data_IF_946828490463
#
_entry.id   IF_946828490463
#
_cell.length_a   1.000
_cell.length_b   1.000
_cell.length_c   1.000
_cell.angle_alpha   90.00
_cell.angle_beta   90.00
_cell.angle_gamma   90.00
#
_symmetry.space_group_name_H-M   'P 1'
#
loop_
_entity.id
_entity.type
_entity.pdbx_description
1 polymer ?
#
# COMPACT_ATOMS: atom_id res chain seq x y z
N UNK A 1 -4.20 -25.09 14.28
CA UNK A 1 -3.98 -22.78 14.26
C UNK A 1 -4.96 -22.56 13.20
N UNK A 2 -5.85 -21.31 14.15
CA UNK A 2 -6.91 -20.61 13.29
C UNK A 2 -6.89 -19.28 13.29
N UNK A 3 -6.52 -18.69 12.22
CA UNK A 3 -6.41 -17.20 12.35
C UNK A 3 -7.58 -16.08 12.07
N UNK A 4 -8.35 -15.22 13.01
CA UNK A 4 -9.28 -14.73 12.50
C UNK A 4 -8.93 -13.17 11.82
N UNK A 5 -8.92 -12.74 10.66
CA UNK A 5 -8.32 -11.27 10.21
C UNK A 5 -9.65 -10.45 10.55
N UNK A 6 -9.87 -9.49 11.16
CA UNK A 6 -10.53 -8.18 11.47
C UNK A 6 -10.03 -7.54 10.42
N UNK A 7 -10.80 -7.19 9.42
CA UNK A 7 -10.66 -6.28 8.41
C UNK A 7 -12.07 -5.17 8.22
N UNK A 8 -11.81 -3.99 7.60
CA UNK A 8 -12.62 -3.19 7.61
C UNK A 8 -13.54 -3.48 6.12
N UNK A 9 -13.13 -3.83 5.32
CA UNK A 9 -13.90 -4.53 3.78
C UNK A 9 -13.09 -5.72 3.56
N UNK A 10 -13.83 -6.58 3.22
CA UNK A 10 -13.24 -7.33 2.04
C UNK A 10 -13.11 -7.75 0.41
N UNK A 11 -12.78 -8.79 -0.43
CA UNK A 11 -13.07 -8.79 -1.22
C UNK A 11 -14.59 -9.30 -1.95
N UNK A 12 -15.19 -8.20 -3.05
CA UNK A 12 -14.63 -7.32 -3.95
C UNK A 12 -14.23 -6.03 -3.75
N UNK A 13 -14.54 -5.37 -2.71
CA UNK A 13 -14.19 -4.17 -2.53
C UNK A 13 -12.69 -4.12 -2.69
N UNK A 14 -11.64 -3.32 -3.34
CA UNK A 14 -10.22 -3.12 -3.57
C UNK A 14 -10.08 -1.98 -2.89
N UNK A 15 -8.81 -1.67 -2.26
CA UNK A 15 -7.95 -0.95 -1.40
C UNK A 15 -6.62 -1.96 -1.08
N UNK A 16 -5.54 -0.41 -0.46
CA UNK A 16 -4.60 -1.53 -0.74
C UNK A 16 -4.61 -1.90 0.91
N UNK A 17 -5.28 -2.18 1.60
CA UNK A 17 -5.21 -2.58 2.98
C UNK A 17 -6.01 -4.12 3.01
N UNK A 18 -7.51 -4.03 2.03
CA UNK A 18 -8.21 -5.13 1.83
C UNK A 18 -7.35 -6.29 0.81
N UNK A 19 -6.07 -5.44 0.28
CA UNK A 19 -5.64 -6.47 -0.71
C UNK A 19 -4.68 -7.00 -0.32
N UNK A 20 -4.02 -6.53 0.58
CA UNK A 20 -2.78 -6.93 2.15
C UNK A 20 -3.61 -8.29 3.24
N UNK A 21 -5.01 -7.84 3.61
CA UNK A 21 -5.67 -9.08 4.16
C UNK A 21 -6.23 -9.79 3.38
N UNK A 22 -6.33 -10.23 1.95
CA UNK A 22 -6.40 -11.03 1.15
C UNK A 22 -5.30 -11.99 1.13
N UNK A 23 -4.44 -11.42 0.28
CA UNK A 23 -3.26 -11.78 0.13
C UNK A 23 -2.59 -12.67 1.40
N UNK A 24 -2.18 -12.22 2.82
CA UNK A 24 -2.39 -13.22 3.51
C UNK A 24 -3.00 -14.24 3.89
N UNK A 25 -4.59 -14.01 4.18
CA UNK A 25 -5.62 -15.19 4.47
C UNK A 25 -5.32 -16.15 3.45
N UNK A 26 -5.57 -15.89 2.07
CA UNK A 26 -5.40 -16.47 1.20
C UNK A 26 -3.76 -17.42 1.02
N UNK A 27 -2.86 -16.75 1.29
CA UNK A 27 -1.41 -17.32 1.16
C UNK A 27 -1.21 -18.37 2.99
N UNK A 28 -2.11 -17.96 3.61
CA UNK A 28 -2.06 -18.61 5.15
C UNK A 28 -2.64 -19.94 4.86
N UNK A 29 -3.62 -19.96 4.09
CA UNK A 29 -4.70 -21.50 3.85
C UNK A 29 -3.79 -22.64 2.80
N UNK A 30 -3.26 -21.78 1.43
CA UNK A 30 -2.41 -22.48 0.87
C UNK A 30 -1.19 -23.17 1.68
N UNK A 31 -0.83 -22.69 3.10
CA UNK A 31 0.39 -23.59 3.57
C UNK A 31 -0.24 -24.05 4.63
N UNK A 32 -1.28 -24.50 4.95
CA UNK A 32 -2.52 -25.37 5.67
C UNK A 32 -2.81 -24.94 7.16
N UNK A 33 -2.72 -23.27 7.23
CA UNK A 33 -3.29 -22.50 8.20
C UNK A 33 -4.74 -22.31 8.12
N UNK A 34 -5.70 -22.00 8.81
CA UNK A 34 -7.03 -21.98 8.75
C UNK A 34 -6.85 -20.42 8.92
N UNK A 35 -7.50 -19.87 8.31
CA UNK A 35 -7.81 -18.14 7.84
C UNK A 35 -8.87 -18.02 7.48
N UNK A 36 -9.81 -17.27 8.59
CA UNK A 36 -10.73 -16.82 7.66
C UNK A 36 -10.96 -15.11 8.08
N UNK A 37 -12.00 -14.23 7.91
CA UNK A 37 -11.84 -12.99 7.47
C UNK A 37 -13.80 -12.22 8.22
N UNK A 38 -13.36 -11.66 9.18
CA UNK A 38 -14.31 -10.79 9.54
C UNK A 38 -14.39 -9.64 9.39
N UNK A 39 -15.65 -9.07 8.35
CA UNK A 39 -15.30 -7.10 7.42
C UNK A 39 -16.97 -6.86 7.48
N UNK A 40 -16.83 -6.11 7.30
CA UNK A 40 -17.86 -4.73 7.15
C UNK A 40 -18.23 -5.36 5.47
N UNK A 41 -19.54 -5.29 4.99
CA UNK A 41 -20.09 -5.45 3.74
C UNK A 41 -21.16 -3.76 3.93
N UNK A 42 -20.92 -3.87 2.23
CA UNK A 42 -22.23 -2.56 2.14
C UNK A 42 -23.28 -3.15 1.73
N UNK A 43 -23.65 -4.20 1.80
CA UNK A 43 -24.90 -4.79 1.38
C UNK A 43 -25.77 -4.64 2.74
N UNK A 44 -27.51 -4.88 2.75
CA UNK A 44 -28.22 -4.25 3.66
C UNK A 44 -28.59 -5.64 4.72
N UNK A 45 -28.06 -6.61 4.42
CA UNK A 45 -27.82 -7.85 5.36
C UNK A 45 -26.42 -8.45 5.19
N UNK A 46 -26.71 -9.28 6.40
CA UNK A 46 -25.03 -9.60 7.07
C UNK A 46 -25.47 -11.65 6.15
N UNK A 47 -24.52 -11.59 5.75
CA UNK A 47 -24.22 -13.01 5.05
C UNK A 47 -22.62 -13.18 5.42
N UNK A 48 -22.43 -14.86 5.52
CA UNK A 48 -21.43 -15.24 5.18
C UNK A 48 -20.98 -16.41 3.62
N UNK A 49 -19.83 -16.02 3.78
CA UNK A 49 -19.51 -16.96 1.85
C UNK A 49 -17.95 -17.55 1.84
N UNK A 50 -17.58 -18.53 1.07
CA UNK A 50 -16.42 -18.22 1.03
C UNK A 50 -15.95 -17.49 -0.75
N UNK A 51 -14.25 -17.41 -0.16
CA UNK A 51 -13.85 -16.87 -1.36
C UNK A 51 -12.51 -17.30 -1.39
N UNK A 52 -11.91 -17.84 -2.27
CA UNK A 52 -10.61 -18.60 -2.88
C UNK A 52 -9.77 -19.57 -1.51
N UNK A 53 -11.09 -20.20 -1.12
CA UNK A 53 -11.29 -20.82 0.39
C UNK A 53 -11.08 -20.22 1.57
N UNK A 54 -11.24 -19.00 1.79
CA UNK A 54 -11.59 -18.14 2.95
C UNK A 54 -12.80 -18.18 3.01
N UNK A 55 -13.19 -18.51 4.06
CA UNK A 55 -14.32 -18.10 4.73
C UNK A 55 -14.56 -16.79 5.61
N UNK A 56 -15.75 -15.84 4.89
CA UNK A 56 -15.94 -14.48 5.41
C UNK A 56 -17.42 -14.04 5.69
N UNK A 57 -16.72 -13.77 7.11
CA UNK A 57 -18.22 -12.75 7.46
C UNK A 57 -18.18 -11.43 7.50
N UNK A 58 -19.32 -11.73 6.56
CA UNK A 58 -19.65 -10.36 6.01
C UNK A 58 -20.31 -9.31 6.64
N UNK A 59 -20.65 -8.74 7.40
CA UNK A 59 -21.37 -7.88 8.19
C UNK A 59 -22.02 -6.82 7.52
N UNK A 60 -23.51 -6.41 8.01
CA UNK A 60 -24.03 -5.00 7.22
C UNK A 60 -23.67 -4.04 7.68
N UNK A 61 -23.38 -2.86 7.24
CA UNK A 61 -23.12 -1.69 7.67
C UNK A 61 -24.45 -0.59 8.21
N UNK A 62 -24.58 -0.61 9.19
CA UNK A 62 -25.86 0.81 9.84
C UNK A 62 -25.28 1.96 8.92
N UNK A 63 -24.70 3.04 9.25
CA UNK A 63 -24.14 3.95 8.96
C UNK A 63 -22.85 3.98 8.60
N UNK A 64 -22.23 4.93 7.83
CA UNK A 64 -21.32 5.29 7.39
C UNK A 64 -20.82 6.92 7.45
N UNK A 65 -20.04 6.65 8.61
CA UNK A 65 -19.32 8.06 8.70
C UNK A 65 -18.24 8.52 8.85
N UNK A 66 -17.37 9.43 8.54
CA UNK A 66 -15.98 10.11 8.38
C UNK A 66 -15.40 8.98 8.32
N UNK A 67 -15.46 8.33 7.17
CA UNK A 67 -14.82 7.14 6.04
C UNK A 67 -14.65 5.39 7.62
N UNK A 68 -15.18 5.74 8.07
CA UNK A 68 -15.70 4.86 9.15
C UNK A 68 -17.15 4.38 8.84
N UNK A 69 -17.10 2.87 8.95
CA UNK A 69 -18.43 2.04 9.24
C UNK A 69 -18.35 1.94 10.47
N UNK A 70 -20.21 2.30 10.94
CA UNK A 70 -20.74 1.63 12.10
C UNK A 70 -21.63 0.30 11.69
N UNK A 71 -21.34 -0.87 12.26
CA UNK A 71 -21.71 -2.35 12.40
C UNK A 71 -21.65 -2.95 13.89
N UNK A 72 -23.48 -2.98 14.07
CA UNK A 72 -23.68 -3.79 15.30
C UNK A 72 -23.61 -5.40 15.27
N UNK A 73 -23.68 -5.62 13.86
CA UNK A 73 -23.89 -6.89 13.64
C UNK A 73 -22.17 -7.59 13.44
N UNK A 74 -21.13 -6.60 13.66
CA UNK A 74 -20.20 -7.16 13.49
C UNK A 74 -19.44 -6.98 14.94
N UNK A 75 -19.82 -6.20 15.80
CA UNK A 75 -19.29 -6.12 17.13
C UNK A 75 -20.02 -8.00 17.52
N UNK A 76 -21.48 -8.09 17.24
CA UNK A 76 -22.22 -9.56 17.79
C UNK A 76 -21.50 -10.59 16.90
N UNK A 77 -21.58 -10.63 16.05
CA UNK A 77 -20.42 -11.72 15.14
C UNK A 77 -19.45 -11.70 15.71
N UNK A 78 -18.37 -10.94 15.99
CA UNK A 78 -17.38 -11.35 16.48
C UNK A 78 -17.15 -12.07 17.72
N UNK A 79 -18.30 -11.18 18.94
CA UNK A 79 -18.37 -11.96 20.50
C UNK A 79 -18.53 -13.72 20.45
N UNK A 80 -19.89 -14.09 18.92
CA UNK A 80 -19.80 -14.72 18.83
C UNK A 80 -18.78 -16.36 18.43
N UNK A 81 -18.00 -15.99 17.68
CA UNK A 81 -17.01 -16.66 16.66
C UNK A 81 -15.94 -16.68 17.52
N UNK A 82 -15.15 -15.60 17.65
CA UNK A 82 -14.09 -15.49 18.46
C UNK A 82 -13.34 -16.97 19.31
N UNK A 83 -14.23 -16.99 19.92
CA UNK A 83 -14.08 -18.37 20.98
C UNK A 83 -13.26 -19.67 20.04
N UNK A 84 -13.29 -19.88 18.68
CA UNK A 84 -13.30 -20.61 17.29
C UNK A 84 -11.73 -20.37 16.98
N UNK A 85 -11.07 -19.64 17.29
CA UNK A 85 -9.54 -18.84 16.80
C UNK A 85 -8.56 -18.77 18.07
N UNK A 86 -7.66 -19.22 17.33
CA UNK A 86 -5.99 -19.20 18.12
C UNK A 86 -5.81 -17.61 18.09
N UNK A 87 -5.40 -17.07 17.03
CA UNK A 87 -4.71 -15.38 16.67
C UNK A 87 -6.13 -14.53 16.29
N UNK A 88 -6.03 -13.53 16.45
CA UNK A 88 -7.01 -12.11 16.41
C UNK A 88 -5.75 -11.28 15.34
N UNK A 89 -6.28 -11.57 14.66
CA UNK A 89 -5.21 -10.79 13.53
C UNK A 89 -6.09 -9.37 13.04
N UNK A 90 -5.65 -8.46 13.96
CA UNK A 90 -6.33 -7.09 13.57
C UNK A 90 -6.00 -5.97 12.21
N UNK A 91 -6.10 -5.33 11.21
CA UNK A 91 -6.10 -4.73 10.44
C UNK A 91 -6.21 -3.13 11.18
N UNK A 92 -5.11 -2.33 11.36
CA UNK A 92 -5.32 -1.14 11.44
C UNK A 92 -5.08 0.48 10.37
N UNK A 93 -5.98 1.23 10.04
CA UNK A 93 -7.13 1.80 11.04
C UNK A 93 -8.20 1.47 10.84
N UNK A 94 -8.67 0.66 12.24
CA UNK A 94 -10.25 -0.11 12.10
C UNK A 94 -10.68 0.33 13.51
N UNK A 95 -11.68 1.38 13.88
CA UNK A 95 -11.89 1.51 15.23
C UNK A 95 -13.07 1.66 15.53
N UNK A 96 -13.87 0.48 14.04
CA UNK A 96 -15.05 -0.80 14.95
C UNK A 96 -14.63 -1.83 15.19
N UNK A 97 -13.55 -2.53 14.39
CA UNK A 97 -12.86 -3.99 15.01
C UNK A 97 -12.22 -3.84 16.30
N UNK A 98 -11.30 -2.72 16.31
CA UNK A 98 -11.14 -2.21 17.98
C UNK A 98 -12.19 -2.38 19.01
N UNK A 99 -13.33 -1.39 18.97
CA UNK A 99 -14.31 -1.44 19.74
C UNK A 99 -15.30 -2.50 19.61
N UNK A 100 -15.31 -3.73 18.69
CA UNK A 100 -15.22 -5.42 18.82
C UNK A 100 -15.26 -5.81 19.48
N UNK A 101 -13.39 -5.94 19.23
CA UNK A 101 -12.32 -6.89 20.22
C UNK A 101 -12.36 -5.90 21.43
N UNK A 102 -12.89 -5.01 22.05
CA UNK A 102 -13.03 -4.96 23.73
C UNK A 102 -13.95 -5.42 24.21
N UNK A 103 -15.17 -5.20 23.43
CA UNK A 103 -16.21 -5.91 24.09
C UNK A 103 -16.25 -7.59 23.91
N UNK A 104 -14.93 -8.40 23.03
CA UNK A 104 -15.32 -9.86 22.94
C UNK A 104 -15.02 -10.24 24.20
N UNK A 105 -14.85 -11.46 24.31
CA UNK A 105 -13.54 -12.55 24.89
C UNK A 105 -12.50 -12.98 24.09
N UNK A 106 -11.59 -11.71 24.55
CA UNK A 106 -10.23 -11.83 23.92
C UNK A 106 -9.42 -11.98 25.29
N UNK A 107 -9.52 -12.71 26.20
CA UNK A 107 -7.99 -12.60 27.05
C UNK A 107 -7.38 -13.73 26.91
N UNK A 108 -7.87 -14.91 26.41
CA UNK A 108 -7.16 -16.37 26.09
C UNK A 108 -7.01 -16.31 24.41
N UNK A 109 -6.73 -15.01 23.40
CA UNK A 109 -6.49 -15.17 22.44
C UNK A 109 -5.22 -14.47 21.93
N UNK A 110 -4.05 -14.86 21.33
CA UNK A 110 -3.29 -13.83 21.16
C UNK A 110 -3.62 -12.76 19.73
N UNK A 111 -3.42 -11.56 20.12
CA UNK A 111 -3.57 -10.48 19.56
C UNK A 111 -2.94 -9.60 18.42
N UNK A 112 -2.68 -9.92 17.45
CA UNK A 112 -1.77 -9.38 16.43
C UNK A 112 -2.26 -8.12 15.86
N UNK A 113 -1.25 -6.75 16.22
CA UNK A 113 -1.99 -5.57 15.31
C UNK A 113 -0.82 -5.80 13.18
N UNK A 114 -1.55 -5.47 13.01
CA UNK A 114 -1.04 -5.10 11.45
C UNK A 114 -1.53 -3.49 10.97
N UNK A 115 -0.47 -2.36 11.42
CA UNK A 115 -0.33 -1.36 11.45
C UNK A 115 -0.09 -0.48 10.32
N UNK A 116 -0.99 -0.17 9.46
CA UNK A 116 -0.72 -0.04 8.13
C UNK A 116 -0.74 1.36 8.04
N UNK A 117 -0.73 2.10 8.29
CA UNK A 117 -0.63 3.83 8.66
C UNK A 117 -1.25 4.73 10.06
N UNK A 118 -0.46 5.98 9.72
CA UNK A 118 -1.62 6.32 11.42
C UNK A 118 -2.76 7.45 10.57
N UNK A 119 -3.70 7.77 11.63
CA UNK A 119 -4.89 8.50 11.29
C UNK A 119 -4.30 9.96 11.47
N UNK A 120 -4.19 10.49 10.66
CA UNK A 120 -3.59 11.70 10.03
C UNK A 120 -5.08 12.92 9.84
N UNK A 121 -5.80 12.78 9.04
CA UNK A 121 -6.86 13.62 9.13
C UNK A 121 -7.81 13.93 9.64
N UNK A 122 -8.22 12.93 10.94
CA UNK A 122 -9.68 12.94 11.85
C UNK A 122 -9.12 13.04 13.40
N UNK A 123 -7.98 14.62 13.63
CA UNK A 123 -7.42 14.89 14.74
C UNK A 123 -8.48 14.69 15.79
N UNK A 124 -9.87 15.12 15.87
CA UNK A 124 -10.78 15.48 17.01
C UNK A 124 -11.55 13.91 17.33
N UNK A 125 -11.67 13.12 16.18
CA UNK A 125 -11.66 12.11 16.13
C UNK A 125 -10.76 10.98 16.83
N UNK A 126 -9.54 11.28 16.45
CA UNK A 126 -8.73 10.67 16.96
C UNK A 126 -8.25 10.89 18.41
N UNK A 127 -8.46 12.19 19.16
CA UNK A 127 -8.28 12.17 20.76
C UNK A 127 -9.71 11.07 21.18
N UNK A 128 -10.95 11.33 21.00
CA UNK A 128 -12.11 10.48 21.05
C UNK A 128 -11.78 8.39 21.43
N UNK A 129 -10.71 8.39 19.82
CA UNK A 129 -10.73 7.04 19.61
C UNK A 129 -8.99 6.57 20.68
N UNK A 130 -8.59 7.27 20.94
CA UNK A 130 -6.87 7.39 21.42
C UNK A 130 -6.99 6.31 22.61
N UNK A 131 -7.80 6.92 24.21
CA UNK A 131 -7.96 5.42 25.03
C UNK A 131 -8.59 3.92 24.71
N UNK A 132 -9.30 3.97 23.79
CA UNK A 132 -9.25 2.72 22.66
C UNK A 132 -8.26 1.86 21.84
N UNK A 133 -7.37 3.13 21.31
CA UNK A 133 -6.50 2.67 20.35
C UNK A 133 -4.80 2.18 21.64
N UNK A 134 -5.05 2.82 22.66
CA UNK A 134 -3.58 2.54 23.64
C UNK A 134 -3.87 1.15 24.55
N UNK A 135 -5.17 1.01 24.66
CA UNK A 135 -5.96 0.17 25.23
C UNK A 135 -4.91 -1.44 24.27
N UNK A 136 -5.54 -1.07 22.84
CA UNK A 136 -5.45 -2.75 21.90
C UNK A 136 -3.75 -2.84 21.79
N UNK A 137 -3.30 -1.65 21.82
CA UNK A 137 -1.43 -1.33 21.37
C UNK A 137 -0.88 -1.67 23.00
N UNK A 138 -1.62 -1.71 23.89
CA UNK A 138 -1.20 -2.09 24.98
C UNK A 138 -1.39 -3.57 25.45
N UNK A 139 -2.33 -4.20 24.50
CA UNK A 139 -2.90 -5.85 24.99
C UNK A 139 -2.19 -6.31 23.65
N UNK A 140 -1.98 -5.81 22.67
CA UNK A 140 -0.96 -6.82 21.61
C UNK A 140 -0.07 -7.28 22.13
N UNK A 141 0.27 -8.45 21.47
CA UNK A 141 0.96 -9.67 21.16
C UNK A 141 2.63 -9.24 20.49
N UNK A 142 1.97 -8.90 19.08
CA UNK A 142 2.94 -8.19 18.47
C UNK A 142 2.42 -7.05 17.47
N UNK A 143 3.39 -6.16 17.07
CA UNK A 143 2.31 -5.05 16.31
C UNK A 143 3.65 -4.96 14.68
N UNK A 144 2.75 -5.77 13.74
CA UNK A 144 3.67 -5.58 11.91
C UNK A 144 3.36 -4.12 11.81
N UNK A 145 4.99 -3.62 11.21
CA UNK A 145 4.73 -3.00 10.76
C UNK A 145 5.36 -2.79 9.06
N UNK A 146 4.93 -2.36 8.72
CA UNK A 146 5.67 -2.26 6.90
C UNK A 146 6.81 -2.14 6.40
N UNK A 147 7.50 -1.10 7.10
CA UNK A 147 9.09 -0.90 7.22
C UNK A 147 9.42 -0.28 9.21
N UNK A 148 10.70 -1.19 8.90
CA UNK A 148 11.18 -0.45 9.78
C UNK A 148 11.25 1.60 10.44
N UNK A 149 11.15 2.51 9.44
CA UNK A 149 11.55 3.56 9.59
C UNK A 149 9.82 4.03 9.96
N UNK A 150 8.96 3.23 9.58
CA UNK A 150 7.61 3.66 9.98
C UNK A 150 7.07 3.33 11.13
N UNK A 151 7.55 2.49 11.79
CA UNK A 151 7.26 1.87 13.05
C UNK A 151 8.69 2.81 14.01
N UNK A 152 9.67 3.42 13.77
CA UNK A 152 10.35 3.95 14.67
C UNK A 152 9.81 5.13 14.67
N UNK A 153 8.83 6.15 13.91
CA UNK A 153 8.66 7.38 13.28
C UNK A 153 7.05 7.59 13.70
N UNK A 154 6.23 6.50 14.16
CA UNK A 154 5.32 6.60 14.42
C UNK A 154 4.97 7.00 15.76
N UNK A 155 4.43 8.05 16.26
CA UNK A 155 4.35 8.79 17.55
C UNK A 155 2.93 7.60 18.48
N UNK A 156 2.09 7.12 17.98
CA UNK A 156 1.24 6.08 18.41
C UNK A 156 2.08 4.96 18.97
N UNK A 157 2.97 4.45 18.17
CA UNK A 157 3.90 3.01 18.32
C UNK A 157 5.24 3.47 19.16
N UNK A 158 5.71 4.55 20.08
CA UNK A 158 6.46 5.27 20.38
C UNK A 158 7.01 4.42 21.46
N UNK A 159 6.22 3.92 22.54
CA UNK A 159 5.71 3.29 23.97
C UNK A 159 5.77 1.87 23.44
N UNK A 160 5.57 1.21 22.25
CA UNK A 160 5.33 0.11 21.91
C UNK A 160 6.39 -1.02 21.24
N UNK A 161 7.69 -0.11 20.76
CA UNK A 161 8.80 -0.30 19.89
C UNK A 161 9.13 -2.05 20.24
N UNK A 162 9.11 -2.66 21.46
CA UNK A 162 9.41 -3.90 21.78
C UNK A 162 8.69 -4.58 20.93
N UNK A 163 7.36 -4.74 20.79
CA UNK A 163 6.70 -5.64 20.25
C UNK A 163 6.62 -5.61 18.87
N UNK A 164 7.07 -4.60 18.02
CA UNK A 164 7.42 -4.21 16.56
C UNK A 164 7.93 -5.44 16.11
N UNK A 165 7.37 -6.16 15.00
CA UNK A 165 8.09 -7.01 13.94
C UNK A 165 7.61 -6.38 12.43
N UNK A 166 8.54 -6.17 11.52
CA UNK A 166 8.91 -5.72 10.39
C UNK A 166 8.51 -6.91 9.50
N UNK A 167 7.35 -6.74 8.74
CA UNK A 167 7.41 -7.54 7.74
C UNK A 167 6.32 -6.35 6.75
N UNK A 168 7.33 -6.54 5.47
CA UNK A 168 6.94 -5.08 4.51
C UNK A 168 5.90 -6.08 3.47
N UNK A 169 4.52 -5.03 3.15
CA UNK A 169 3.87 -5.68 2.02
C UNK A 169 4.54 -6.53 0.88
N UNK A 170 3.48 -7.17 0.40
CA UNK A 170 4.31 -7.99 -0.87
C UNK A 170 2.86 -7.89 -1.70
N UNK A 171 3.32 -8.12 -2.97
CA UNK A 171 2.37 -8.82 -3.90
C UNK A 171 2.20 -9.30 -4.67
N UNK A 172 0.96 -10.10 -5.40
CA UNK A 172 1.26 -11.25 -6.32
C UNK A 172 1.09 -10.84 -7.17
N UNK A 173 2.79 -11.15 -8.25
CA UNK A 173 2.70 -11.24 -9.65
C UNK A 173 1.46 -11.44 -10.62
N UNK A 174 0.82 -12.55 -9.94
CA UNK A 174 0.12 -12.83 -11.09
C UNK A 174 -1.48 -11.97 -11.09
N UNK A 175 -1.40 -11.29 -10.39
CA UNK A 175 -2.18 -10.25 -10.56
C UNK A 175 -1.98 -9.13 -11.53
N UNK A 176 -0.87 -9.42 -12.19
CA UNK A 176 -0.22 -8.03 -13.37
C UNK A 176 -0.25 -8.68 -14.49
N UNK A 177 -0.73 -8.74 -15.43
CA UNK A 177 -0.17 -9.05 -17.03
C UNK A 177 -0.55 -8.18 -17.88
N UNK A 178 0.83 -8.52 -18.51
CA UNK A 178 1.28 -7.43 -19.41
C UNK A 178 0.14 -7.69 -21.03
N UNK A 179 -0.34 -6.85 -21.73
CA UNK A 179 -0.49 -6.76 -23.24
C UNK A 179 0.39 -6.13 -23.79
N UNK A 180 0.78 -7.34 -24.48
CA UNK A 180 2.14 -6.20 -25.64
C UNK A 180 1.67 -5.54 -26.24
N UNK A 181 0.33 -5.31 -26.80
CA UNK A 181 -0.66 -4.67 -28.18
C UNK A 181 -0.50 -3.03 -27.35
N UNK A 182 -0.70 -3.20 -26.06
CA UNK A 182 -0.75 -2.17 -25.71
C UNK A 182 0.78 -1.07 -25.34
N UNK A 183 1.46 -1.81 -24.82
CA UNK A 183 2.88 -1.55 -24.57
C UNK A 183 3.57 -1.01 -26.24
N UNK A 184 3.10 -1.75 -27.15
CA UNK A 184 3.36 -1.29 -28.54
C UNK A 184 2.55 -0.11 -29.20
N UNK A 185 1.35 0.44 -28.84
CA UNK A 185 1.05 1.76 -29.04
C UNK A 185 1.77 2.28 -28.30
N UNK A 186 1.91 2.13 -27.15
CA UNK A 186 2.27 3.62 -26.31
C UNK A 186 3.64 3.64 -27.08
N UNK A 187 4.59 2.36 -27.44
CA UNK A 187 5.87 2.57 -27.95
C UNK A 187 5.60 3.79 -29.46
N UNK A 188 5.02 3.06 -30.14
CA UNK A 188 4.73 3.96 -31.19
C UNK A 188 4.25 5.44 -31.18
N UNK A 189 3.11 5.84 -30.07
CA UNK A 189 2.84 7.14 -29.62
C UNK A 189 4.11 7.80 -29.28
N UNK A 190 4.99 7.11 -28.35
CA UNK A 190 5.92 8.19 -28.08
C UNK A 190 7.45 7.77 -28.74
N UNK A 191 7.13 7.57 -30.17
CA UNK A 191 7.78 6.73 -30.58
C UNK A 191 9.30 7.69 -30.49
N UNK A 192 10.93 7.13 -30.30
CA UNK A 192 11.93 7.71 -29.83
C UNK A 192 11.85 8.67 -28.27
N UNK A 193 11.22 8.27 -27.17
CA UNK A 193 10.87 9.04 -26.15
C UNK A 193 11.62 8.19 -25.07
N UNK A 194 12.31 8.39 -23.88
CA UNK A 194 12.37 8.02 -23.20
C UNK A 194 11.32 8.48 -21.92
N UNK A 195 10.48 6.92 -21.38
CA UNK A 195 9.01 7.27 -20.79
C UNK A 195 9.50 7.25 -19.47
N UNK A 196 8.51 8.58 -18.55
CA UNK A 196 8.76 8.27 -17.33
C UNK A 196 7.47 8.33 -16.81
N UNK A 197 7.18 6.65 -16.23
CA UNK A 197 6.01 6.26 -15.85
C UNK A 197 5.79 7.01 -14.20
N UNK A 198 4.38 7.45 -14.08
CA UNK A 198 4.44 7.80 -12.47
C UNK A 198 2.48 8.04 -12.76
N UNK A 199 1.88 7.10 -11.11
CA UNK A 199 1.15 6.54 -10.96
C UNK A 199 0.39 6.93 -9.66
N UNK A 200 -1.03 7.52 -9.09
CA UNK A 200 -1.66 8.07 -8.16
C UNK A 200 -2.43 8.38 -8.33
N UNK A 201 -3.36 8.77 -7.09
CA UNK A 201 -4.47 9.97 -6.98
C UNK A 201 -3.47 11.58 -6.99
N UNK A 202 -4.13 12.12 -8.26
CA UNK A 202 -3.51 13.68 -7.72
C UNK A 202 -4.43 14.56 -7.01
N UNK A 203 -3.81 14.24 -5.79
CA UNK A 203 -3.61 14.96 -4.54
C UNK A 203 -2.33 15.46 -3.80
N UNK A 204 -2.43 16.57 -3.36
CA UNK A 204 -1.07 16.95 -2.99
C UNK A 204 -0.18 16.42 -2.11
N UNK A 205 -0.08 15.87 -1.62
CA UNK A 205 0.69 15.00 -0.90
C UNK A 205 1.79 13.34 -1.88
N UNK A 206 1.07 13.84 -3.12
CA UNK A 206 1.84 12.89 -3.82
C UNK A 206 2.72 13.32 -5.12
N UNK A 207 2.47 15.11 -4.37
CA UNK A 207 3.93 15.96 -5.37
C UNK A 207 3.81 15.78 -6.80
N UNK A 208 3.14 15.69 -7.53
CA UNK A 208 2.86 15.50 -9.04
C UNK A 208 3.21 17.17 -9.42
N UNK A 209 3.13 18.08 -8.94
CA UNK A 209 3.94 19.55 -9.19
C UNK A 209 5.11 19.41 -9.42
N UNK A 210 5.89 18.66 -8.49
CA UNK A 210 7.21 18.79 -8.80
C UNK A 210 8.00 17.96 -9.65
N UNK A 211 6.84 16.75 -9.99
CA UNK A 211 7.15 16.02 -11.35
C UNK A 211 7.11 16.55 -12.48
N UNK A 212 6.41 17.54 -12.50
CA UNK A 212 5.92 18.55 -13.64
C UNK A 212 7.06 19.27 -13.86
N UNK A 213 7.22 20.09 -12.75
CA UNK A 213 8.22 21.46 -12.62
C UNK A 213 9.50 20.65 -13.30
N UNK A 214 9.81 18.96 -13.06
CA UNK A 214 11.69 18.61 -13.11
C UNK A 214 11.45 18.52 -14.98
N UNK A 215 10.66 18.45 -16.00
CA UNK A 215 10.22 18.28 -17.35
C UNK A 215 11.18 20.00 -17.83
N UNK A 216 11.13 20.76 -16.90
CA UNK A 216 11.84 21.62 -17.15
C UNK A 216 13.39 21.75 -17.67
N UNK A 217 14.53 20.39 -16.67
CA UNK A 217 15.52 20.07 -16.57
C UNK A 217 15.74 18.85 -17.18
N UNK A 218 14.82 18.10 -18.14
CA UNK A 218 14.39 16.89 -19.06
C UNK A 218 15.12 17.40 -20.28
N UNK A 219 15.73 16.60 -21.03
CA UNK A 219 16.11 16.81 -22.60
C UNK A 219 14.73 16.62 -23.29
N UNK A 220 14.73 17.09 -24.58
CA UNK A 220 13.49 16.91 -25.15
C UNK A 220 13.00 15.33 -25.83
N UNK A 221 14.24 14.38 -25.65
CA UNK A 221 14.01 12.96 -25.48
C UNK A 221 13.27 12.15 -24.69
N UNK A 222 12.86 13.30 -23.81
CA UNK A 222 12.11 12.86 -22.55
C UNK A 222 10.68 12.89 -22.29
N UNK A 223 9.43 11.97 -21.72
CA UNK A 223 7.91 12.20 -21.69
C UNK A 223 7.86 11.62 -20.32
N UNK A 224 7.35 12.16 -19.71
CA UNK A 224 6.64 12.15 -18.32
C UNK A 224 5.19 11.78 -18.65
N UNK A 225 4.79 10.13 -17.91
CA UNK A 225 2.88 10.04 -18.33
C UNK A 225 2.67 9.77 -16.92
N UNK A 226 2.06 10.91 -16.47
CA UNK A 226 0.97 10.59 -14.96
C UNK A 226 0.14 9.84 -15.43
N UNK A 227 -0.71 8.98 -14.69
CA UNK A 227 -1.78 8.23 -14.59
C UNK A 227 -2.71 8.80 -13.29
N UNK A 228 -4.12 8.22 -13.52
CA UNK A 228 -4.65 8.79 -12.28
C UNK A 228 -5.57 10.18 -12.56
N UNK A 229 -6.39 9.93 -11.11
CA UNK A 229 -7.55 11.58 -10.90
C UNK A 229 -7.28 11.61 -9.36
N UNK A 230 -7.88 12.69 -9.45
CA UNK A 230 -7.73 13.82 -8.36
C UNK A 230 -8.29 15.41 -8.11
N UNK A 231 -8.22 16.26 -7.19
CA UNK A 231 -8.35 17.22 -6.79
C UNK A 231 -7.16 18.11 -7.52
N UNK A 232 -6.22 17.44 -7.37
CA UNK A 232 -4.94 18.73 -8.13
C UNK A 232 -5.23 18.63 -10.04
N UNK A 233 -6.22 17.83 -10.40
CA UNK A 233 -5.66 17.88 -11.90
C UNK A 233 -5.87 19.19 -12.70
N UNK A 234 -6.57 20.06 -12.44
CA UNK A 234 -6.84 21.35 -13.01
C UNK A 234 -5.00 21.97 -12.39
N UNK A 235 -4.64 21.91 -11.18
CA UNK A 235 -3.16 22.58 -10.97
C UNK A 235 -2.42 22.38 -12.11
N UNK A 236 -2.35 21.13 -12.34
CA UNK A 236 -1.32 20.31 -12.97
C UNK A 236 -1.59 20.56 -14.60
N UNK A 237 -2.68 20.66 -15.11
CA UNK A 237 -2.70 21.68 -16.44
C UNK A 237 -2.85 22.75 -16.21
N UNK A 238 -2.43 23.61 -15.55
CA UNK A 238 -2.10 25.16 -14.97
C UNK A 238 -1.14 25.22 -15.58
N UNK A 239 0.06 24.05 -14.73
CA UNK A 239 1.44 24.24 -14.52
C UNK A 239 1.94 23.89 -15.70
N UNK A 240 1.64 23.20 -16.49
CA UNK A 240 2.14 22.06 -17.70
C UNK A 240 1.76 23.54 -18.92
N UNK A 241 0.50 23.96 -18.98
CA UNK A 241 0.40 25.05 -20.06
C UNK A 241 1.61 26.45 -19.79
N UNK A 242 1.78 26.66 -18.44
CA UNK A 242 2.10 27.52 -18.02
C UNK A 242 4.19 27.53 -18.20
N UNK A 243 4.20 26.37 -18.10
CA UNK A 243 5.42 26.29 -18.32
C UNK A 243 6.02 25.42 -19.67
N UNK A 244 4.66 25.59 -20.63
CA UNK A 244 4.89 25.31 -22.37
C UNK A 244 5.50 23.46 -22.03
N UNK A 245 4.82 23.14 -21.23
CA UNK A 245 5.55 21.50 -21.32
C UNK A 245 4.72 20.21 -22.01
N UNK A 246 3.64 20.81 -22.88
CA UNK A 246 2.24 19.89 -22.98
C UNK A 246 3.06 18.79 -24.42
N UNK A 247 4.28 19.17 -24.87
CA UNK A 247 4.79 17.96 -25.33
C UNK A 247 5.95 16.93 -24.68
N UNK A 248 6.18 17.33 -23.46
CA UNK A 248 7.03 16.77 -22.33
C UNK A 248 6.37 15.61 -21.21
N UNK A 249 5.12 16.19 -20.68
CA UNK A 249 4.24 15.97 -20.09
C UNK A 249 2.59 15.80 -20.36
N UNK A 250 2.27 14.20 -19.83
CA UNK A 250 0.80 13.67 -20.48
C UNK A 250 0.15 13.58 -19.53
N UNK A 251 -0.93 14.08 -18.62
CA UNK A 251 -1.93 13.47 -17.71
C UNK A 251 -2.88 12.60 -18.60
N UNK A 252 -2.63 11.08 -18.27
CA UNK A 252 -3.43 9.85 -18.85
C UNK A 252 -4.60 9.70 -18.39
N UNK A 253 -5.14 10.50 -17.36
CA UNK A 253 -6.59 10.29 -16.21
C UNK A 253 -6.26 8.47 -15.92
N UNK A 254 -7.81 8.02 -15.77
CA UNK A 254 -7.60 7.20 -14.80
C UNK A 254 -7.31 5.88 -16.31
N UNK A 255 -6.18 5.18 -15.80
CA UNK A 255 -5.69 3.93 -16.41
C UNK A 255 -6.05 2.76 -15.72
N UNK A 256 -6.99 1.65 -16.66
CA UNK A 256 -7.45 0.57 -15.84
C UNK A 256 -6.86 -0.42 -15.62
N UNK A 257 -6.94 -1.16 -14.74
CA UNK A 257 -6.11 -2.46 -13.91
C UNK A 257 -5.81 -3.06 -15.12
N UNK A 258 -6.61 -3.67 -16.27
CA UNK A 258 -5.47 -4.37 -17.28
C UNK A 258 -5.27 -3.80 -17.86
N UNK A 259 -5.06 -2.91 -18.18
CA UNK A 259 -3.91 -2.01 -18.84
C UNK A 259 -2.49 -0.87 -18.14
N UNK A 260 -2.78 -1.26 -16.86
CA UNK A 260 -1.88 -0.46 -15.90
C UNK A 260 -0.36 -1.26 -16.20
N UNK A 261 -0.24 -2.74 -16.37
CA UNK A 261 0.80 -3.43 -15.95
C UNK A 261 1.57 -2.95 -17.40
N UNK A 262 0.99 -3.21 -18.58
CA UNK A 262 1.55 -2.57 -19.54
C UNK A 262 2.02 -1.10 -19.97
N UNK A 263 1.74 -0.30 -18.79
CA UNK A 263 2.29 1.25 -18.90
C UNK A 263 3.85 1.24 -17.85
N UNK A 264 3.64 0.34 -17.13
CA UNK A 264 5.13 -0.16 -16.51
C UNK A 264 5.86 -0.84 -17.25
N UNK A 265 5.46 -2.02 -17.84
CA UNK A 265 6.41 -2.41 -18.96
C UNK A 265 7.26 -1.58 -19.97
N UNK A 266 6.02 -0.63 -20.38
CA UNK A 266 6.68 0.66 -21.83
C UNK A 266 7.78 1.08 -20.97
N UNK A 267 7.48 1.27 -19.68
CA UNK A 267 8.41 2.72 -19.28
C UNK A 267 10.11 2.24 -19.10
N UNK A 268 11.21 3.39 -19.23
CA UNK A 268 12.51 3.68 -18.62
C UNK A 268 12.63 3.39 -17.18
N UNK A 269 11.59 4.15 -16.55
CA UNK A 269 11.95 4.26 -15.16
C UNK A 269 10.44 5.13 -14.68
N UNK A 270 10.27 4.56 -13.29
CA UNK A 270 9.19 4.94 -12.21
C UNK A 270 9.93 6.01 -11.60
N UNK A 271 8.50 7.18 -11.95
CA UNK A 271 8.44 8.00 -10.47
C UNK A 271 7.38 8.04 -9.33
N UNK A 272 8.04 8.14 -8.32
CA UNK A 272 7.36 8.13 -6.80
C UNK A 272 7.06 9.52 -6.30
N UNK A 273 7.18 10.85 -6.67
CA UNK A 273 7.29 12.18 -5.99
C UNK A 273 6.95 12.33 -5.03
N UNK A 274 5.64 11.61 -4.35
CA UNK A 274 5.48 11.62 -2.82
C UNK A 274 6.65 12.58 -1.87
N UNK A 275 5.55 13.96 -1.38
CA UNK A 275 6.25 14.74 -0.56
C UNK A 275 6.03 14.35 1.30
N UNK A 276 5.26 13.67 1.42
CA UNK A 276 4.58 13.46 2.93
C UNK A 276 4.35 12.20 3.34
N UNK A 277 4.67 11.98 4.80
CA UNK A 277 4.28 10.69 5.76
C UNK A 277 2.86 9.74 5.04
N UNK A 278 1.95 10.84 4.84
CA UNK A 278 0.20 9.64 4.06
C UNK A 278 0.94 9.00 3.01
N UNK A 279 2.14 8.76 2.06
CA UNK A 279 3.10 7.88 1.83
C UNK A 279 3.25 6.89 2.62
N UNK A 280 2.81 6.16 3.05
CA UNK A 280 3.46 5.48 4.44
C UNK A 280 4.44 4.10 3.72
N UNK A 281 4.11 3.64 2.36
CA UNK A 281 5.27 2.72 1.80
C UNK A 281 4.83 2.66 0.77
N UNK A 282 4.46 3.34 -0.43
CA UNK A 282 4.36 3.27 -1.86
C UNK A 282 4.36 1.96 -2.54
N UNK A 283 3.40 1.21 -2.35
CA UNK A 283 3.37 0.08 -2.94
C UNK A 283 3.35 -0.35 -4.22
N UNK A 284 3.47 1.19 -5.31
CA UNK A 284 3.11 1.19 -6.81
C UNK A 284 4.46 1.01 -7.24
N UNK A 285 5.71 1.50 -6.07
CA UNK A 285 6.95 1.12 -6.46
C UNK A 285 7.46 -0.75 -6.50
N UNK A 286 7.06 -1.32 -6.33
CA UNK A 286 6.76 -2.72 -5.97
C UNK A 286 6.62 -2.73 -7.49
N UNK A 287 5.18 -2.74 -7.95
CA UNK A 287 4.52 -3.14 -9.43
C UNK A 287 5.92 -2.32 -10.12
N UNK A 288 6.57 -1.33 -10.22
CA UNK A 288 7.45 -1.09 -10.92
C UNK A 288 8.54 -2.40 -11.22
N UNK A 289 9.00 -2.58 -9.68
CA UNK A 289 10.27 -3.43 -9.52
C UNK A 289 9.68 -5.11 -10.18
N UNK A 290 8.42 -5.29 -10.23
CA UNK A 290 7.91 -6.60 -10.63
C UNK A 290 8.22 -6.20 -12.31
N UNK A 291 8.03 -5.45 -12.71
CA UNK A 291 8.54 -5.45 -14.42
C UNK A 291 9.90 -4.83 -14.20
N UNK A 292 10.76 -5.22 -13.75
CA UNK A 292 12.08 -4.37 -13.27
C UNK A 292 12.38 -3.04 -13.45
N UNK A 293 11.59 -2.09 -13.82
CA UNK A 293 11.65 -0.60 -13.72
C UNK A 293 12.44 -0.27 -12.39
N UNK A 294 13.54 0.41 -12.74
CA UNK A 294 13.90 1.55 -11.59
C UNK A 294 12.89 2.39 -11.24
N UNK A 295 13.21 2.65 -10.16
CA UNK A 295 12.31 3.64 -8.66
C UNK A 295 12.86 5.38 -8.80
N UNK A 296 12.78 6.25 -9.29
CA UNK A 296 13.10 7.78 -8.24
C UNK A 296 11.77 7.90 -7.69
N UNK A 297 12.52 8.00 -5.91
CA UNK A 297 11.34 8.18 -4.98
C UNK A 297 12.03 9.45 -3.80
N UNK A 298 11.35 9.89 -3.38
CA UNK A 298 11.77 11.05 -1.94
C UNK A 298 12.08 10.57 -0.80
N UNK A 299 12.76 10.74 0.22
CA UNK A 299 13.43 10.84 1.33
C UNK A 299 12.59 11.19 2.12
N UNK A 300 11.15 10.73 2.24
CA UNK A 300 10.06 11.71 3.18
C UNK A 300 10.06 10.82 4.81
N UNK A 301 10.58 11.69 5.57
CA UNK A 301 11.09 11.40 7.08
C UNK A 301 9.74 10.91 8.06
N UNK A 302 10.03 9.77 8.01
CA UNK A 302 8.83 8.99 8.58
C UNK A 302 8.44 8.24 8.21
N UNK A 303 8.36 8.18 6.21
CA UNK A 303 8.06 7.05 5.67
C UNK A 303 8.89 5.92 4.93
N UNK A 304 7.91 4.71 4.27
CA UNK A 304 9.29 3.59 3.92
C UNK A 304 9.16 3.73 2.98
N UNK A 305 8.90 5.15 2.15
CA UNK A 305 9.12 5.12 1.09
C UNK A 305 10.22 4.98 0.71
N UNK A 306 11.57 5.48 1.52
CA UNK A 306 12.99 5.46 0.49
C UNK A 306 13.78 3.96 1.26
N UNK A 307 12.84 3.48 2.03
CA UNK A 307 13.47 1.98 2.56
C UNK A 307 13.08 0.84 1.82
N UNK A 308 11.96 1.17 1.13
CA UNK A 308 11.52 0.84 -0.25
C UNK A 308 12.36 0.36 -1.40
N UNK A 309 12.83 1.78 -1.66
CA UNK A 309 13.37 1.84 -2.65
C UNK A 309 14.38 2.28 -2.44
N UNK A 310 15.45 1.29 -2.31
CA UNK A 310 16.81 0.92 -1.48
C UNK A 310 17.97 1.76 -3.06
N UNK A 311 18.32 2.72 -2.08
CA UNK A 311 19.22 3.93 -2.84
C UNK A 311 20.30 3.08 -3.53
N UNK A 312 20.78 3.34 -5.34
CA UNK A 312 21.96 2.54 -5.75
C UNK A 312 21.57 1.02 -6.15
N UNK A 313 20.44 0.73 -5.45
CA UNK A 313 19.81 -0.60 -5.84
C UNK A 313 18.50 -0.96 -6.57
N UNK A 314 17.53 -0.10 -6.38
CA UNK A 314 16.44 -0.19 -6.69
C UNK A 314 15.70 0.61 -7.90
N UNK A 315 16.76 1.84 -7.02
CA UNK A 315 16.75 2.93 -7.86
C UNK A 315 17.54 4.13 -7.23
N UNK A 316 17.20 5.35 -7.09
CA UNK A 316 17.61 6.52 -6.37
C UNK A 316 16.24 7.61 -5.60
N UNK A 317 16.90 7.91 -4.45
CA UNK A 317 15.94 8.37 -3.69
C UNK A 317 16.72 9.70 -3.37
N UNK A 318 15.87 10.67 -3.59
CA UNK A 318 15.58 12.18 -3.47
C UNK A 318 15.18 12.86 -2.25
N UNK A 319 15.53 14.67 -2.23
CA UNK A 319 14.99 15.37 -1.35
C UNK A 319 13.95 15.10 -2.05
N UNK A 320 12.44 15.58 -1.54
CA UNK A 320 11.41 15.91 -1.86
C UNK A 320 11.16 17.44 -1.79
N UNK A 321 10.04 17.78 -3.60
CA UNK A 321 9.86 19.33 -3.24
C UNK A 321 11.34 19.94 -3.66
N UNK A 322 12.16 19.18 -4.70
CA UNK A 322 13.34 19.32 -5.56
C UNK A 322 13.22 19.25 -7.16
N UNK A 323 12.53 19.65 -8.04
CA UNK A 323 12.63 19.20 -9.03
C UNK A 323 13.62 19.16 -10.01
N UNK A 324 14.93 19.91 -9.98
CA UNK A 324 16.12 19.55 -10.35
C UNK A 324 16.65 17.91 -10.11
N UNK A 325 16.52 17.55 -8.53
CA UNK A 325 17.13 16.54 -8.33
C UNK A 325 16.07 15.42 -8.78
N UNK A 326 14.97 15.39 -8.75
CA UNK A 326 14.52 14.70 -9.57
C UNK A 326 14.65 14.32 -10.83
N UNK A 327 15.07 15.31 -11.70
CA UNK A 327 15.15 15.57 -13.26
C UNK A 327 16.37 14.92 -13.41
N UNK A 328 17.58 15.04 -12.61
CA UNK A 328 19.22 14.84 -12.64
C UNK A 328 19.18 13.12 -12.06
N UNK A 329 18.52 12.29 -11.19
CA UNK A 329 18.23 11.29 -10.59
C UNK A 329 17.42 10.35 -11.76
N UNK A 330 16.83 11.00 -12.43
CA UNK A 330 15.68 10.44 -13.62
C UNK A 330 16.56 9.85 -14.77
N UNK A 331 17.39 11.10 -15.06
CA UNK A 331 19.18 11.09 -16.32
C UNK A 331 19.98 9.91 -15.78
N UNK A 332 20.34 10.03 -14.30
CA UNK A 332 21.37 8.99 -14.24
C UNK A 332 20.68 7.46 -14.51
N UNK A 333 19.04 7.72 -13.71
CA UNK A 333 18.85 6.16 -14.40
C UNK A 333 18.68 5.70 -15.77
N UNK A 334 18.39 6.71 -16.38
CA UNK A 334 18.00 6.05 -17.69
C UNK A 334 19.48 5.95 -18.23
N UNK A 335 20.30 6.73 -18.41
CA UNK A 335 22.01 6.57 -18.73
C UNK A 335 22.24 5.57 -18.11
N UNK A 336 22.26 5.00 -17.12
CA UNK A 336 23.28 3.85 -16.48
C UNK A 336 22.26 3.00 -16.31
N UNK A 337 21.49 2.47 -17.06
CA UNK A 337 20.48 1.26 -17.00
C UNK A 337 20.66 0.11 -16.35
N UNK A 338 22.46 -0.63 -16.58
CA UNK A 338 22.72 -1.80 -16.48
C UNK A 338 23.06 -2.12 -14.81
N UNK A 339 23.09 -0.49 -14.34
CA UNK A 339 23.43 -1.06 -12.80
C UNK A 339 21.94 -1.16 -11.58
N UNK A 340 20.70 -1.16 -12.96
CA UNK A 340 19.93 -1.48 -12.34
C UNK A 340 19.00 -2.73 -12.80
N UNK A 341 19.83 -3.88 -13.13
CA UNK A 341 19.04 -4.87 -14.11
C UNK A 341 18.81 -5.45 -13.31
N UNK A 342 19.15 -5.93 -12.03
CA UNK A 342 18.33 -6.96 -10.83
C UNK A 342 17.47 -6.43 -9.76
N UNK A 343 16.64 -5.46 -10.45
CA UNK A 343 15.44 -4.38 -9.55
C UNK A 343 14.46 -6.11 -9.40
N UNK A 344 14.41 -6.37 -10.58
CA UNK A 344 13.47 -7.57 -10.47
C UNK A 344 13.82 -8.73 -9.27
N UNK A 345 15.03 -8.87 -8.91
CA UNK A 345 15.44 -9.76 -7.84
C UNK A 345 15.23 -9.28 -6.80
N UNK A 346 15.70 -8.12 -6.29
CA UNK A 346 15.54 -7.14 -5.27
C UNK A 346 13.97 -7.48 -4.86
N UNK A 347 12.77 -7.22 -5.74
CA UNK A 347 11.90 -7.62 -5.58
C UNK A 347 11.28 -8.96 -5.29
N UNK A 348 11.89 -9.83 -6.20
CA UNK A 348 11.67 -11.43 -5.63
C UNK A 348 12.01 -11.82 -4.25
N UNK A 349 12.90 -11.24 -3.84
CA UNK A 349 13.36 -11.74 -2.70
C UNK A 349 13.16 -10.40 -0.97
N UNK A 350 12.45 -9.68 -1.69
CA UNK A 350 11.59 -8.71 -0.57
C UNK A 350 10.37 -8.77 -0.44
N UNK A 351 9.44 -8.21 -1.61
CA UNK A 351 8.77 -8.08 -1.90
C UNK A 351 7.19 -8.84 -2.22
N UNK A 352 7.46 -9.82 -2.68
CA UNK A 352 6.98 -11.36 -3.15
C UNK A 352 5.94 -11.36 -2.24
N UNK A 353 4.72 -11.53 -2.18
CA UNK A 353 3.29 -12.39 -2.18
C UNK A 353 3.68 -13.08 -0.54
N UNK A 354 4.76 -13.95 -0.95
CA UNK A 354 4.87 -15.31 -0.32
C UNK A 354 5.93 -14.60 0.85
N UNK A 355 6.58 -13.90 0.39
CA UNK A 355 7.67 -13.95 1.59
C UNK A 355 6.86 -12.89 2.65
N UNK A 356 6.19 -11.75 2.49
CA UNK A 356 4.97 -11.25 3.28
C UNK A 356 4.20 -12.38 4.09
N UNK A 357 3.73 -13.33 3.27
CA UNK A 357 2.85 -14.55 4.11
C UNK A 357 3.75 -15.28 4.82
N UNK A 358 5.38 -15.93 4.41
CA UNK A 358 5.90 -16.76 5.17
C UNK A 358 6.26 -16.17 6.30
N UNK A 359 6.38 -14.85 5.96
CA UNK A 359 7.33 -14.24 7.75
C UNK A 359 5.99 -14.10 8.40
N UNK A 360 4.29 -13.39 8.46
CA UNK A 360 3.42 -13.50 8.94
C UNK A 360 3.17 -14.95 9.44
N UNK A 361 3.64 -16.16 8.69
CA UNK A 361 3.40 -17.22 9.41
C UNK A 361 4.45 -17.86 10.48
N UNK A 362 5.65 -16.91 10.20
CA UNK A 362 6.54 -17.77 11.22
C UNK A 362 6.40 -16.77 12.50
N UNK A 363 5.50 -15.35 12.82
CA UNK A 363 5.39 -14.76 13.62
C UNK A 363 3.95 -15.14 14.48
N UNK A 364 3.21 -16.18 13.46
CA UNK A 364 2.00 -16.73 14.29
C UNK A 364 2.72 -18.03 14.93
N UNK A 365 3.59 -18.69 14.26
CA UNK A 365 4.34 -19.40 14.79
C UNK A 365 4.74 -19.05 16.52
N UNK A 366 5.90 -18.25 16.76
CA UNK A 366 6.46 -17.82 17.49
C UNK A 366 5.56 -17.28 18.15
N UNK A 367 4.47 -17.02 18.23
CA UNK A 367 3.60 -16.05 19.22
C UNK A 367 2.71 -17.59 20.20
N UNK A 368 2.38 -18.31 19.44
CA UNK A 368 1.74 -19.42 20.30
C UNK A 368 2.77 -20.49 20.43
N UNK A 369 3.57 -20.63 20.15
CA UNK A 369 5.21 -21.45 20.80
C UNK A 369 5.15 -23.09 19.81
N UNK A 370 4.72 -22.75 19.00
CA UNK A 370 5.14 -23.85 18.08
C UNK A 370 5.87 -24.13 16.87
#
# INVERSE_FOLDING_TARGET
MKVLHLSKYYKPYSGGIEQVVADISEGCLSKGIDSSVLAVNHKTNSYEYDLNGVHVYGCKSNYHYASADVSISYIIKLRQIIESFDIIHIHLPNPLANLALFFSNYKNKKIIIHWHSDIVKQKKLKMLYMPLQQWLLKRADAIITTSPVYGEFSDDLRKHKNKIKIIPIGINPENYKVDTNIVKKIHEQYKGKKIIFSLGRLVYYKGFEYLVESAKFLPDDYIILIGGNGEEKQKLLELIQRYKLEDKVKLLGFIRHEELSSYFAASNVFCLPSIEKSEAFGVVQLEAFLFNIPVVSCDIKGSGVGWVNKNNVSGIVVQPKFPYELADALKKIISDRDKYADVKKYFTENFHVNVMVERTIKLYKEIINI
#
